data_IF_673755527329
#
_entry.id   IF_673755527329
#
_cell.length_a   1.000
_cell.length_b   1.000
_cell.length_c   1.000
_cell.angle_alpha   90.00
_cell.angle_beta   90.00
_cell.angle_gamma   90.00
#
_symmetry.space_group_name_H-M   'P 1'
#
loop_
_entity.id
_entity.type
_entity.pdbx_description
1 polymer ?
#
# COMPACT_ATOMS: atom_id res chain seq x y z
N UNK A 1 6.05 3.08 14.46
CA UNK A 1 6.88 2.89 13.90
C UNK A 1 6.49 3.01 12.25
N UNK A 2 6.52 4.03 11.55
CA UNK A 2 6.10 4.59 10.03
C UNK A 2 6.44 3.08 8.86
N UNK A 3 5.52 3.08 8.32
CA UNK A 3 5.88 1.95 7.22
C UNK A 3 6.00 2.59 6.38
N UNK A 4 6.90 2.66 5.22
CA UNK A 4 7.42 3.68 3.84
C UNK A 4 6.60 2.91 2.67
N UNK A 5 6.35 3.28 1.80
CA UNK A 5 5.49 2.88 0.65
C UNK A 5 6.25 2.11 -0.22
N UNK A 6 7.98 1.57 -0.50
CA UNK A 6 8.68 0.64 -0.31
C UNK A 6 8.33 -0.30 0.35
N UNK A 7 8.35 -0.70 1.88
CA UNK A 7 7.81 -1.31 2.68
C UNK A 7 6.80 -2.11 2.25
N UNK A 8 5.67 -1.75 1.69
CA UNK A 8 4.37 -1.82 1.52
C UNK A 8 4.46 -2.79 0.37
N UNK A 9 5.08 -2.32 -1.11
CA UNK A 9 5.51 -2.17 -1.82
C UNK A 9 6.21 -4.27 -1.93
N UNK A 10 7.20 -4.18 -1.37
CA UNK A 10 8.12 -5.31 -0.68
C UNK A 10 6.88 -6.34 -0.50
N UNK A 11 6.40 -6.27 0.78
CA UNK A 11 5.58 -6.86 1.79
C UNK A 11 4.00 -7.31 -0.11
N UNK A 12 3.74 -6.88 0.03
CA UNK A 12 2.22 -7.28 -1.53
C UNK A 12 2.82 -8.15 -2.42
N UNK A 13 4.52 -7.86 -3.02
CA UNK A 13 4.93 -8.59 -3.83
C UNK A 13 5.77 -10.01 -3.42
N UNK A 14 5.95 -10.27 -1.94
CA UNK A 14 6.03 -11.46 -1.66
C UNK A 14 4.41 -12.18 -1.11
N UNK A 15 3.28 -12.02 -1.06
CA UNK A 15 2.17 -12.24 -1.35
C UNK A 15 1.19 -12.42 -2.66
N UNK A 16 2.26 -12.54 -4.18
CA UNK A 16 1.93 -12.59 -5.23
C UNK A 16 1.15 -11.07 -6.10
N UNK A 17 0.67 -10.14 -4.89
CA UNK A 17 0.27 -9.09 -5.29
C UNK A 17 0.83 -7.93 -5.90
N UNK A 18 0.75 -7.77 -7.39
CA UNK A 18 1.58 -6.89 -8.19
C UNK A 18 0.83 -5.44 -7.78
N UNK A 19 1.83 -4.09 -7.68
CA UNK A 19 1.94 -3.22 -7.34
C UNK A 19 2.97 -2.02 -7.90
N UNK A 20 2.81 -0.73 -8.22
CA UNK A 20 3.47 0.35 -7.96
C UNK A 20 3.63 1.13 -6.68
N UNK A 21 5.33 1.72 -6.66
CA UNK A 21 5.63 2.04 -5.23
C UNK A 21 6.08 2.98 -6.42
N UNK A 22 5.85 4.80 -5.55
CA UNK A 22 6.77 5.83 -5.91
C UNK A 22 6.28 7.18 -5.85
N UNK A 23 6.62 7.56 -6.80
CA UNK A 23 5.91 9.14 -6.76
C UNK A 23 4.95 9.52 -8.40
N UNK A 24 4.62 7.98 -8.46
CA UNK A 24 4.25 7.99 -10.12
C UNK A 24 4.57 8.40 -11.46
N UNK A 25 5.32 9.14 -11.67
CA UNK A 25 5.70 10.26 -12.36
C UNK A 25 5.08 11.99 -12.23
N UNK A 26 4.53 11.94 -10.90
CA UNK A 26 3.81 12.60 -10.23
C UNK A 26 4.16 13.30 -9.28
N UNK A 27 6.01 13.64 -9.27
CA UNK A 27 6.17 14.09 -8.14
C UNK A 27 5.47 16.01 -7.64
N UNK A 28 5.42 16.96 -8.39
CA UNK A 28 4.83 18.01 -8.35
C UNK A 28 3.50 17.90 -7.49
N UNK A 29 2.64 16.67 -7.49
CA UNK A 29 1.30 16.11 -7.11
C UNK A 29 2.07 15.82 -5.63
N UNK A 30 2.75 15.14 -5.31
CA UNK A 30 2.90 14.42 -4.38
C UNK A 30 3.89 15.39 -3.32
N UNK A 31 4.57 16.26 -3.64
CA UNK A 31 5.10 17.65 -2.83
C UNK A 31 4.10 18.97 -2.63
N UNK A 32 3.05 19.07 -3.04
CA UNK A 32 1.86 19.52 -2.92
C UNK A 32 0.81 18.60 -2.00
N UNK A 33 0.73 17.42 -2.23
CA UNK A 33 0.42 16.58 -1.03
C UNK A 33 0.94 16.21 0.38
N UNK A 34 2.89 16.61 0.08
CA UNK A 34 3.10 16.45 1.63
C UNK A 34 3.94 14.99 1.40
N UNK A 35 3.25 14.22 0.57
CA UNK A 35 4.17 13.15 0.44
C UNK A 35 5.17 12.92 0.13
N UNK A 36 6.00 11.81 0.35
CA UNK A 36 7.54 11.48 -0.19
C UNK A 36 7.18 9.94 -1.52
N UNK A 37 6.37 9.55 -1.10
CA UNK A 37 5.61 8.20 -1.74
C UNK A 37 4.10 7.53 -1.39
N UNK A 38 3.61 6.95 -2.60
CA UNK A 38 2.56 5.94 -2.40
C UNK A 38 2.59 4.88 -2.97
N UNK A 39 1.75 3.78 -2.62
CA UNK A 39 1.48 2.72 -2.78
C UNK A 39 0.48 2.77 -3.78
N UNK A 40 0.12 2.32 -5.35
CA UNK A 40 -0.72 2.41 -6.10
C UNK A 40 -1.19 1.31 -6.84
N UNK A 41 -2.39 0.14 -6.18
CA UNK A 41 -2.97 -0.25 -7.03
C UNK A 41 -3.65 0.24 -7.71
N UNK A 42 -3.50 -0.44 -9.13
CA UNK A 42 -4.72 -0.16 -10.39
C UNK A 42 -5.34 -1.67 -11.43
N UNK A 43 -6.84 -1.27 -11.20
CA UNK A 43 -7.41 -2.07 -11.86
C UNK A 43 -7.60 -1.87 -13.01
N UNK A 44 -8.11 -2.52 -14.03
CA UNK A 44 -8.42 -3.23 -15.39
C UNK A 44 -9.61 -4.17 -16.11
N UNK A 45 -10.09 -3.63 -17.57
CA UNK A 45 -11.07 -4.98 -17.03
C UNK A 45 -10.56 -6.71 -16.93
N UNK A 46 -9.59 -7.11 -16.90
CA UNK A 46 -9.31 -8.34 -16.96
C UNK A 46 -9.44 -8.38 -14.91
N UNK A 47 -8.96 -7.30 -14.52
CA UNK A 47 -9.29 -7.76 -12.85
C UNK A 47 -10.76 -8.49 -12.10
N UNK A 48 -10.47 -8.92 -10.94
CA UNK A 48 -11.61 -9.70 -10.50
C UNK A 48 -11.85 -9.07 -9.21
N UNK A 49 -13.07 -9.40 -8.37
CA UNK A 49 -13.95 -8.72 -7.16
C UNK A 49 -12.68 -9.23 -6.30
N UNK A 50 -12.21 -10.89 -6.36
CA UNK A 50 -11.32 -11.76 -5.77
C UNK A 50 -10.50 -11.27 -5.86
N UNK A 51 -9.68 -10.50 -6.49
CA UNK A 51 -8.23 -9.96 -6.79
C UNK A 51 -8.16 -8.75 -5.74
N UNK A 52 -9.58 -7.98 -5.63
CA UNK A 52 -9.51 -6.85 -4.66
C UNK A 52 -9.66 -7.05 -3.58
N UNK A 53 -10.90 -8.28 -3.33
CA UNK A 53 -10.47 -8.54 -1.79
C UNK A 53 -9.10 -9.10 -0.89
N UNK A 54 -8.35 -9.92 -2.09
CA UNK A 54 -6.70 -10.07 -1.71
C UNK A 54 -5.85 -9.09 -1.50
N UNK A 55 -6.29 -7.89 -2.14
CA UNK A 55 -5.33 -6.60 -1.92
C UNK A 55 -6.05 -5.85 -0.76
N UNK A 56 -7.24 -6.10 -0.27
CA UNK A 56 -7.32 -5.23 1.12
C UNK A 56 -6.67 -6.33 2.09
N UNK A 57 -7.07 -7.42 2.25
CA UNK A 57 -6.65 -8.25 2.90
C UNK A 57 -5.60 -8.53 3.45
N UNK A 58 -4.72 -8.56 2.24
CA UNK A 58 -2.86 -7.88 2.28
C UNK A 58 -2.81 -6.62 2.94
N UNK A 59 -3.36 -5.64 2.42
CA UNK A 59 -2.73 -4.34 2.52
C UNK A 59 -3.38 -4.17 4.35
N UNK A 60 -4.27 -5.11 4.82
CA UNK A 60 -4.15 -4.63 6.42
C UNK A 60 -3.57 -5.56 7.05
N UNK A 61 -2.57 -6.05 6.77
CA UNK A 61 -1.29 -7.22 7.70
C UNK A 61 -0.46 -6.06 7.27
N UNK A 62 -0.46 -5.09 6.52
CA UNK A 62 1.08 -4.32 6.47
C UNK A 62 1.44 -3.80 7.87
N UNK A 63 0.37 -3.01 8.47
CA UNK A 63 0.70 -2.72 10.04
C UNK A 63 0.91 -3.54 10.74
N UNK A 64 0.67 -4.97 10.97
CA UNK A 64 0.91 -5.84 12.38
C UNK A 64 1.96 -6.64 11.85
N UNK A 65 2.24 -6.98 10.33
CA UNK A 65 3.63 -7.39 10.48
C UNK A 65 5.11 -6.80 10.13
N UNK A 66 4.78 -5.39 10.16
CA UNK A 66 5.94 -4.24 10.42
C UNK A 66 6.35 -3.60 11.79
N UNK A 67 4.89 -4.65 12.69
CA UNK A 67 5.13 -3.82 14.25
C UNK A 67 4.67 -2.47 14.80
N UNK A 68 4.09 -1.95 13.68
CA UNK A 68 3.25 -0.76 13.30
C UNK A 68 2.10 -0.47 14.41
N UNK A 69 2.21 -0.56 15.65
CA UNK A 69 0.60 -0.26 16.40
C UNK A 69 -0.32 0.66 15.52
N UNK A 70 -1.35 0.63 15.58
CA UNK A 70 -2.67 1.30 15.87
C UNK A 70 -2.72 2.15 16.75
N UNK A 71 -1.79 3.44 16.68
CA UNK A 71 -3.28 4.51 17.62
C UNK A 71 -4.27 4.60 17.68
N UNK A 72 -4.92 3.56 18.46
CA UNK A 72 -6.55 3.41 17.84
C UNK A 72 -6.86 2.50 18.38
N UNK A 73 -6.67 1.59 19.05
CA UNK A 73 -7.13 0.29 19.54
C UNK A 73 -6.95 0.53 21.30
N UNK A 74 -7.55 1.76 21.65
CA UNK A 74 -7.78 2.41 22.72
C UNK A 74 -8.98 2.24 23.28
N UNK A 75 -9.88 1.62 23.82
CA UNK A 75 -11.43 1.55 24.15
C UNK A 75 -12.34 3.08 23.98
#
# INVERSE_FOLDING_TARGET
>A
RRVHAHDVGQYLDSLGIAVRVGHHCAQPLHRRLGLTATTRASTYLYNTTEEVDMLIDAVAQVRPYFGAVTAGAAK
#
